data_IF_555138100875
#
_entry.id   IF_555138100875
#
_cell.length_a   1.000
_cell.length_b   1.000
_cell.length_c   1.000
_cell.angle_alpha   90.00
_cell.angle_beta   90.00
_cell.angle_gamma   90.00
#
_symmetry.space_group_name_H-M   'P 1'
#
loop_
_entity.id
_entity.type
_entity.pdbx_description
1 polymer ?
2 polymer ?
3 polymer ?
4 non-polymer ?
5 non-polymer ?
6 non-polymer ?
7 non-polymer ?
8 non-polymer ?
9 water ?
#
# COMPACT_ATOMS: atom_id res chain seq x y z
N UNK A 1 11.12 -17.73 4.08
CA UNK A 1 12.03 -16.59 4.15
C UNK A 1 11.67 -15.64 5.27
N UNK A 2 11.98 -14.35 5.11
CA UNK A 2 11.70 -13.33 6.11
C UNK A 2 10.25 -12.86 5.99
N UNK A 3 9.61 -12.55 7.13
CA UNK A 3 8.19 -12.12 7.10
C UNK A 3 7.99 -10.87 7.95
N UNK A 4 6.89 -10.15 7.72
CA UNK A 4 6.62 -8.98 8.54
C UNK A 4 5.16 -8.95 8.90
N UNK A 5 4.85 -8.26 9.99
CA UNK A 5 3.48 -7.93 10.32
C UNK A 5 3.49 -6.43 10.49
N UNK A 6 2.48 -5.75 9.93
CA UNK A 6 2.38 -4.29 10.09
C UNK A 6 0.95 -3.89 10.25
N UNK A 7 0.71 -2.88 11.11
CA UNK A 7 -0.58 -2.25 11.25
C UNK A 7 -0.40 -0.83 10.79
N UNK A 8 -1.40 -0.32 10.03
CA UNK A 8 -1.39 1.03 9.46
C UNK A 8 -2.66 1.75 9.90
N UNK A 9 -2.50 2.78 10.76
CA UNK A 9 -3.65 3.56 11.23
C UNK A 9 -3.67 4.92 10.55
N UNK A 10 -4.87 5.38 10.19
CA UNK A 10 -5.10 6.71 9.64
C UNK A 10 -6.22 7.38 10.42
N UNK A 11 -5.91 8.52 11.05
CA UNK A 11 -6.91 9.35 11.78
C UNK A 11 -6.96 10.67 11.05
N UNK A 12 -8.16 11.08 10.61
CA UNK A 12 -8.29 12.32 9.82
C UNK A 12 -9.34 13.21 10.42
N UNK A 13 -8.98 14.43 10.84
CA UNK A 13 -10.02 15.32 11.39
C UNK A 13 -10.80 15.93 10.25
N UNK A 14 -12.00 16.40 10.55
CA UNK A 14 -12.91 16.92 9.52
C UNK A 14 -13.83 17.97 10.20
N UNK A 15 -13.27 19.13 10.62
CA UNK A 15 -14.08 20.10 11.39
C UNK A 15 -15.39 20.42 10.69
N UNK A 16 -16.47 20.37 11.46
CA UNK A 16 -17.82 20.64 10.95
C UNK A 16 -18.49 19.40 10.38
N UNK A 17 -17.73 18.26 10.30
CA UNK A 17 -18.28 17.01 9.74
C UNK A 17 -18.11 15.84 10.71
N UNK A 18 -18.22 16.14 12.00
CA UNK A 18 -18.11 15.14 13.06
C UNK A 18 -16.71 15.00 13.61
N UNK A 19 -16.50 13.91 14.33
CA UNK A 19 -15.21 13.58 14.94
C UNK A 19 -14.29 12.88 13.93
N UNK A 20 -12.97 12.88 14.22
CA UNK A 20 -12.02 12.27 13.27
C UNK A 20 -12.27 10.79 13.01
N UNK A 21 -12.23 10.42 11.73
CA UNK A 21 -12.41 9.01 11.38
C UNK A 21 -11.13 8.30 11.69
N UNK A 22 -11.22 7.10 12.31
CA UNK A 22 -10.03 6.27 12.56
C UNK A 22 -10.22 4.99 11.70
N UNK A 23 -9.24 4.67 10.86
CA UNK A 23 -9.23 3.43 10.10
C UNK A 23 -7.91 2.72 10.38
N UNK A 24 -7.98 1.40 10.56
CA UNK A 24 -6.78 0.60 10.69
C UNK A 24 -6.86 -0.57 9.72
N UNK A 25 -5.71 -0.95 9.13
CA UNK A 25 -5.57 -2.14 8.29
C UNK A 25 -4.34 -2.90 8.80
N UNK A 26 -4.47 -4.22 8.84
CA UNK A 26 -3.39 -5.08 9.29
C UNK A 26 -2.90 -5.95 8.13
N UNK A 27 -1.55 -6.13 7.99
CA UNK A 27 -0.94 -6.94 6.91
C UNK A 27 0.04 -7.92 7.50
N UNK A 28 0.16 -9.06 6.82
CA UNK A 28 1.28 -9.99 6.97
C UNK A 28 1.93 -9.92 5.58
N UNK A 29 3.20 -9.48 5.50
CA UNK A 29 3.85 -9.29 4.21
C UNK A 29 2.96 -8.39 3.37
N UNK A 30 2.63 -8.79 2.11
CA UNK A 30 1.79 -8.02 1.22
C UNK A 30 0.32 -8.44 1.27
N UNK A 31 -0.06 -9.19 2.30
CA UNK A 31 -1.42 -9.72 2.44
C UNK A 31 -2.19 -9.00 3.54
N UNK A 32 -3.22 -8.22 3.18
CA UNK A 32 -4.08 -7.58 4.20
C UNK A 32 -4.94 -8.66 4.85
N UNK A 33 -5.11 -8.63 6.17
CA UNK A 33 -5.91 -9.69 6.83
C UNK A 33 -7.01 -9.15 7.76
N UNK A 34 -6.94 -7.85 8.16
CA UNK A 34 -7.94 -7.26 9.05
C UNK A 34 -8.17 -5.79 8.71
N UNK A 35 -9.35 -5.28 9.11
CA UNK A 35 -9.63 -3.87 9.02
C UNK A 35 -10.49 -3.45 10.21
N UNK A 36 -10.48 -2.15 10.49
CA UNK A 36 -11.38 -1.55 11.52
C UNK A 36 -11.66 -0.15 11.02
N UNK A 37 -12.92 0.27 11.01
CA UNK A 37 -13.27 1.58 10.50
C UNK A 37 -14.31 2.24 11.46
N UNK A 38 -13.97 3.39 12.08
CA UNK A 38 -14.89 4.04 13.02
C UNK A 38 -16.18 4.55 12.31
N UNK A 39 -16.12 4.70 10.96
CA UNK A 39 -17.28 5.14 10.16
C UNK A 39 -18.19 3.97 9.73
N UNK A 40 -17.80 2.69 10.04
CA UNK A 40 -18.64 1.54 9.69
C UNK A 40 -19.96 1.64 10.53
N UNK A 41 -21.05 1.03 10.05
CA UNK A 41 -22.34 1.10 10.78
C UNK A 41 -22.21 0.59 12.22
N UNK A 42 -21.47 -0.51 12.44
CA UNK A 42 -21.22 -1.07 13.77
C UNK A 42 -19.72 -1.40 13.84
N UNK A 43 -18.86 -0.38 14.15
CA UNK A 43 -17.40 -0.61 14.10
C UNK A 43 -16.92 -1.83 14.84
N UNK A 44 -16.21 -2.69 14.10
CA UNK A 44 -15.70 -3.95 14.61
C UNK A 44 -14.50 -4.37 13.77
N UNK A 45 -13.55 -5.11 14.38
CA UNK A 45 -12.44 -5.63 13.59
C UNK A 45 -13.07 -6.72 12.70
N UNK A 46 -12.78 -6.65 11.40
CA UNK A 46 -13.33 -7.59 10.44
C UNK A 46 -12.23 -8.35 9.73
N UNK A 47 -12.50 -9.63 9.40
CA UNK A 47 -11.49 -10.42 8.68
C UNK A 47 -11.42 -10.01 7.22
N UNK A 48 -10.23 -10.08 6.63
CA UNK A 48 -10.05 -9.70 5.24
C UNK A 48 -9.16 -10.71 4.49
N UNK A 49 -8.88 -11.84 5.12
CA UNK A 49 -8.13 -12.95 4.56
C UNK A 49 -8.70 -14.27 5.08
N UNK A 50 -8.70 -15.34 4.26
CA UNK A 50 -9.35 -16.59 4.71
C UNK A 50 -8.81 -17.24 5.96
N UNK A 51 -7.49 -17.19 6.14
CA UNK A 51 -6.79 -17.81 7.25
C UNK A 51 -6.99 -17.15 8.64
N UNK A 52 -7.61 -15.95 8.68
CA UNK A 52 -7.85 -15.28 9.98
C UNK A 52 -9.31 -15.55 10.45
N UNK A 53 -10.15 -16.06 9.53
CA UNK A 53 -11.58 -16.31 9.84
C UNK A 53 -11.78 -17.29 10.99
N UNK A 54 -10.84 -18.22 11.17
CA UNK A 54 -10.90 -19.24 12.25
C UNK A 54 -10.74 -18.66 13.67
N UNK A 55 -10.25 -17.40 13.79
CA UNK A 55 -10.10 -16.80 15.12
C UNK A 55 -11.46 -16.71 15.82
N UNK A 56 -11.50 -17.06 17.09
CA UNK A 56 -12.75 -17.10 17.85
C UNK A 56 -13.38 -15.73 18.13
N UNK A 57 -14.57 -15.72 18.77
CA UNK A 57 -15.23 -14.44 19.11
C UNK A 57 -14.42 -13.53 20.04
N UNK A 58 -13.61 -14.13 20.93
CA UNK A 58 -12.75 -13.41 21.88
C UNK A 58 -11.67 -12.60 21.15
N UNK A 59 -11.24 -13.07 19.98
CA UNK A 59 -10.23 -12.38 19.14
C UNK A 59 -10.86 -11.08 18.62
N UNK A 60 -12.00 -11.18 17.93
CA UNK A 60 -12.68 -10.03 17.36
C UNK A 60 -13.14 -9.06 18.42
N UNK A 61 -13.63 -9.57 19.58
CA UNK A 61 -14.06 -8.69 20.68
C UNK A 61 -12.90 -7.89 21.29
N UNK A 62 -11.79 -8.56 21.66
CA UNK A 62 -10.64 -7.92 22.28
C UNK A 62 -10.05 -6.87 21.33
N UNK A 63 -9.86 -7.25 20.06
CA UNK A 63 -9.26 -6.34 19.09
C UNK A 63 -10.14 -5.13 18.80
N UNK A 64 -11.48 -5.34 18.73
CA UNK A 64 -12.40 -4.22 18.54
C UNK A 64 -12.23 -3.21 19.70
N UNK A 65 -12.15 -3.70 20.95
CA UNK A 65 -11.96 -2.79 22.08
C UNK A 65 -10.62 -2.03 22.00
N UNK A 66 -9.55 -2.68 21.49
CA UNK A 66 -8.24 -2.02 21.29
C UNK A 66 -8.37 -0.83 20.28
N UNK A 67 -9.00 -1.08 19.11
CA UNK A 67 -9.12 -0.02 18.11
C UNK A 67 -10.02 1.12 18.62
N UNK A 68 -11.12 0.79 19.33
CA UNK A 68 -11.98 1.86 19.84
C UNK A 68 -11.22 2.77 20.81
N UNK A 69 -10.41 2.17 21.70
CA UNK A 69 -9.62 2.96 22.65
C UNK A 69 -8.59 3.77 21.89
N UNK A 70 -7.96 3.16 20.85
CA UNK A 70 -6.96 3.86 20.05
C UNK A 70 -7.58 5.04 19.32
N UNK A 71 -8.80 4.86 18.73
CA UNK A 71 -9.45 5.97 18.05
C UNK A 71 -9.57 7.20 19.00
N UNK A 72 -9.97 6.96 20.27
CA UNK A 72 -10.11 8.03 21.27
C UNK A 72 -8.78 8.67 21.58
N UNK A 73 -7.73 7.84 21.75
CA UNK A 73 -6.38 8.37 21.99
C UNK A 73 -5.90 9.24 20.79
N UNK A 74 -6.14 8.77 19.54
CA UNK A 74 -5.76 9.52 18.36
C UNK A 74 -6.50 10.85 18.30
N UNK A 75 -7.78 10.87 18.73
CA UNK A 75 -8.49 12.16 18.68
C UNK A 75 -7.85 13.16 19.67
N UNK A 76 -7.42 12.67 20.86
CA UNK A 76 -6.71 13.50 21.85
C UNK A 76 -5.37 13.99 21.24
N UNK A 77 -4.62 13.05 20.63
CA UNK A 77 -3.35 13.39 19.95
C UNK A 77 -3.57 14.44 18.88
N UNK A 78 -4.62 14.33 18.03
CA UNK A 78 -4.89 15.35 16.99
C UNK A 78 -5.11 16.74 17.60
N UNK A 79 -5.89 16.82 18.73
CA UNK A 79 -6.11 18.09 19.43
C UNK A 79 -4.75 18.64 19.91
N UNK A 80 -3.91 17.79 20.54
CA UNK A 80 -2.60 18.24 21.04
C UNK A 80 -1.68 18.73 19.92
N UNK A 81 -1.67 17.96 18.81
CA UNK A 81 -0.86 18.24 17.62
C UNK A 81 -1.21 19.60 17.04
N UNK A 82 -2.52 19.90 16.92
CA UNK A 82 -3.03 21.16 16.40
C UNK A 82 -2.44 22.30 17.29
N UNK A 83 -2.46 22.14 18.62
CA UNK A 83 -1.86 23.11 19.55
C UNK A 83 -0.35 23.24 19.41
N UNK A 84 0.38 22.09 19.26
CA UNK A 84 1.84 22.19 19.12
C UNK A 84 2.28 22.97 17.91
N UNK A 85 1.47 22.98 16.85
CA UNK A 85 1.74 23.71 15.60
C UNK A 85 0.99 25.04 15.47
N UNK A 86 0.34 25.48 16.56
CA UNK A 86 -0.44 26.73 16.60
C UNK A 86 -1.41 26.79 15.42
N UNK A 87 -2.07 25.67 15.12
CA UNK A 87 -2.99 25.61 13.98
C UNK A 87 -4.44 25.96 14.39
N UNK A 88 -5.21 26.50 13.43
CA UNK A 88 -6.62 26.85 13.65
C UNK A 88 -7.49 25.60 13.84
N UNK A 89 -8.66 25.75 14.47
CA UNK A 89 -9.58 24.64 14.66
C UNK A 89 -10.35 24.34 13.37
N UNK A 90 -10.15 25.16 12.31
CA UNK A 90 -10.87 25.07 11.02
C UNK A 90 -10.33 24.09 9.99
N UNK A 91 -9.05 23.78 10.06
CA UNK A 91 -8.47 22.92 9.03
C UNK A 91 -8.47 21.45 9.40
N UNK A 92 -8.39 20.58 8.37
CA UNK A 92 -8.34 19.11 8.46
C UNK A 92 -6.88 18.63 8.49
N UNK A 93 -6.56 17.75 9.47
CA UNK A 93 -5.22 17.21 9.70
C UNK A 93 -5.24 15.71 9.76
N UNK A 94 -4.09 15.10 9.46
CA UNK A 94 -3.99 13.65 9.42
C UNK A 94 -2.90 13.16 10.38
N UNK A 95 -3.20 12.12 11.15
CA UNK A 95 -2.22 11.47 11.99
C UNK A 95 -2.18 10.01 11.51
N UNK A 96 -0.99 9.56 11.09
CA UNK A 96 -0.78 8.18 10.64
C UNK A 96 0.14 7.50 11.61
N UNK A 97 -0.10 6.22 11.84
CA UNK A 97 0.70 5.40 12.72
C UNK A 97 1.06 4.13 11.92
N UNK A 98 2.31 3.62 12.06
CA UNK A 98 2.71 2.42 11.32
C UNK A 98 3.65 1.67 12.28
N UNK A 99 3.32 0.40 12.61
CA UNK A 99 4.17 -0.33 13.53
C UNK A 99 4.14 -1.80 13.18
N UNK A 100 5.12 -2.53 13.69
CA UNK A 100 5.11 -3.98 13.49
C UNK A 100 6.49 -4.55 13.62
N UNK A 101 6.60 -5.85 13.28
CA UNK A 101 7.84 -6.60 13.48
C UNK A 101 8.21 -7.36 12.23
N UNK A 102 9.55 -7.58 12.07
CA UNK A 102 10.12 -8.38 10.99
C UNK A 102 10.77 -9.60 11.63
N UNK A 103 10.51 -10.79 11.09
CA UNK A 103 11.09 -12.02 11.67
C UNK A 103 11.79 -12.80 10.55
N UNK A 104 12.81 -13.59 10.91
CA UNK A 104 13.51 -14.40 9.94
C UNK A 104 12.82 -15.72 9.68
N UNK A 105 13.46 -16.62 8.87
CA UNK A 105 12.86 -17.93 8.58
C UNK A 105 12.57 -18.79 9.80
N UNK A 106 13.30 -18.53 10.90
CA UNK A 106 13.15 -19.24 12.18
C UNK A 106 12.21 -18.57 13.19
N UNK A 107 11.51 -17.52 12.77
CA UNK A 107 10.57 -16.82 13.65
C UNK A 107 11.20 -15.83 14.62
N UNK A 108 12.54 -15.67 14.59
CA UNK A 108 13.21 -14.76 15.54
C UNK A 108 13.06 -13.28 15.09
N UNK A 109 12.91 -12.36 16.08
CA UNK A 109 12.79 -10.93 15.79
C UNK A 109 14.03 -10.38 15.12
N UNK A 110 13.85 -9.74 13.95
CA UNK A 110 14.94 -9.12 13.20
C UNK A 110 14.93 -7.61 13.45
N UNK A 111 13.72 -7.01 13.51
CA UNK A 111 13.61 -5.56 13.64
C UNK A 111 12.18 -5.22 14.05
N UNK A 112 12.04 -4.21 14.91
CA UNK A 112 10.72 -3.68 15.25
C UNK A 112 10.61 -2.23 14.75
N UNK A 113 9.38 -1.77 14.49
CA UNK A 113 9.08 -0.41 14.02
C UNK A 113 7.86 0.10 14.77
N UNK A 114 7.85 1.41 15.10
CA UNK A 114 6.71 2.04 15.76
C UNK A 114 6.84 3.52 15.52
N UNK A 115 6.12 4.02 14.52
CA UNK A 115 6.36 5.42 14.13
C UNK A 115 5.14 6.13 13.65
N UNK A 116 5.29 7.45 13.48
CA UNK A 116 4.14 8.31 13.19
C UNK A 116 4.48 9.41 12.22
N UNK A 117 3.43 9.89 11.54
CA UNK A 117 3.49 11.03 10.63
C UNK A 117 2.31 11.96 10.88
N UNK A 118 2.57 13.27 10.77
CA UNK A 118 1.51 14.26 10.91
C UNK A 118 1.45 15.05 9.62
N UNK A 119 0.27 15.12 9.01
CA UNK A 119 0.08 15.79 7.72
C UNK A 119 1.10 15.30 6.66
N UNK A 120 1.36 13.98 6.66
CA UNK A 120 2.24 13.34 5.67
C UNK A 120 3.73 13.44 5.91
N UNK A 121 4.14 14.10 7.03
CA UNK A 121 5.57 14.30 7.34
C UNK A 121 5.95 13.48 8.57
N UNK A 122 7.13 12.81 8.53
CA UNK A 122 7.56 12.07 9.73
C UNK A 122 7.50 12.98 10.96
N UNK A 123 6.99 12.43 12.07
CA UNK A 123 6.77 13.18 13.30
C UNK A 123 7.65 12.64 14.40
N UNK A 124 7.48 11.37 14.74
CA UNK A 124 8.31 10.74 15.77
C UNK A 124 8.39 9.27 15.45
N UNK A 125 9.51 8.64 15.83
CA UNK A 125 9.69 7.23 15.56
C UNK A 125 10.49 6.56 16.69
N UNK A 126 10.13 5.32 17.03
CA UNK A 126 10.90 4.57 18.00
C UNK A 126 12.15 4.14 17.26
N UNK A 127 13.31 4.34 17.89
CA UNK A 127 14.58 3.94 17.26
C UNK A 127 14.70 2.41 17.18
N UNK A 128 15.67 1.92 16.39
CA UNK A 128 15.90 0.49 16.22
C UNK A 128 16.16 -0.23 17.56
N UNK A 129 16.72 0.49 18.52
CA UNK A 129 16.99 -0.09 19.85
C UNK A 129 15.73 -0.40 20.62
N UNK A 130 14.56 0.14 20.18
CA UNK A 130 13.26 -0.07 20.82
C UNK A 130 13.22 0.54 22.25
N UNK A 131 14.12 1.50 22.51
CA UNK A 131 14.21 2.13 23.86
C UNK A 131 14.21 3.67 23.82
N UNK A 132 14.45 4.27 22.67
CA UNK A 132 14.57 5.73 22.59
C UNK A 132 13.80 6.20 21.34
N UNK A 133 13.52 7.50 21.25
CA UNK A 133 12.74 8.09 20.18
C UNK A 133 13.54 9.11 19.39
N UNK A 134 13.16 9.31 18.12
CA UNK A 134 13.71 10.39 17.31
C UNK A 134 12.54 11.29 16.94
N UNK A 135 12.63 12.56 17.34
CA UNK A 135 11.60 13.58 17.08
C UNK A 135 12.04 14.46 15.91
N UNK A 136 11.11 14.70 14.97
CA UNK A 136 11.43 15.47 13.75
C UNK A 136 11.58 16.97 13.94
N UNK A 137 10.93 17.51 14.98
CA UNK A 137 10.86 18.95 15.19
C UNK A 137 10.52 19.27 16.63
N UNK A 138 10.43 20.58 16.97
CA UNK A 138 10.18 20.95 18.38
C UNK A 138 8.81 20.52 18.90
N UNK A 139 7.82 20.31 18.01
CA UNK A 139 6.50 19.85 18.44
C UNK A 139 6.64 18.35 18.85
N UNK A 140 7.30 17.50 17.99
CA UNK A 140 7.49 16.10 18.31
C UNK A 140 8.39 15.95 19.56
N UNK A 141 9.26 16.96 19.86
CA UNK A 141 10.05 16.90 21.10
C UNK A 141 9.14 16.94 22.32
N UNK A 142 7.98 17.59 22.20
CA UNK A 142 7.01 17.58 23.31
C UNK A 142 6.46 16.17 23.51
N UNK A 143 6.06 15.52 22.39
CA UNK A 143 5.60 14.14 22.48
C UNK A 143 6.71 13.29 23.09
N UNK A 144 7.97 13.48 22.64
CA UNK A 144 9.08 12.68 23.16
C UNK A 144 9.24 12.85 24.68
N UNK A 145 9.19 14.10 25.16
CA UNK A 145 9.31 14.37 26.61
C UNK A 145 8.17 13.66 27.37
N UNK A 146 6.95 13.72 26.85
CA UNK A 146 5.81 13.08 27.51
C UNK A 146 6.04 11.55 27.55
N UNK A 147 6.50 10.96 26.42
CA UNK A 147 6.68 9.51 26.34
C UNK A 147 7.87 9.06 27.14
N UNK A 148 8.90 9.90 27.24
CA UNK A 148 10.05 9.54 28.07
C UNK A 148 9.59 9.55 29.54
N UNK A 149 8.80 10.57 29.95
CA UNK A 149 8.30 10.66 31.33
C UNK A 149 7.44 9.45 31.69
N UNK A 150 6.63 8.99 30.72
CA UNK A 150 5.75 7.84 30.94
C UNK A 150 6.42 6.46 30.69
N UNK A 151 7.73 6.43 30.28
CA UNK A 151 8.45 5.19 29.93
C UNK A 151 7.64 4.42 28.86
N UNK A 152 7.04 5.18 27.93
CA UNK A 152 6.18 4.64 26.88
C UNK A 152 6.90 3.60 26.00
N UNK A 153 8.21 3.83 25.72
CA UNK A 153 8.95 2.91 24.87
C UNK A 153 8.95 1.46 25.40
N UNK A 154 8.93 1.29 26.74
CA UNK A 154 8.99 -0.05 27.34
C UNK A 154 7.79 -0.91 26.97
N UNK A 155 6.59 -0.28 26.91
CA UNK A 155 5.37 -0.98 26.52
C UNK A 155 5.43 -1.29 25.00
N UNK A 156 6.05 -0.40 24.23
CA UNK A 156 6.17 -0.61 22.77
C UNK A 156 7.10 -1.76 22.48
N UNK A 157 8.27 -1.79 23.16
CA UNK A 157 9.22 -2.87 23.02
C UNK A 157 8.62 -4.20 23.42
N UNK A 158 7.86 -4.23 24.54
CA UNK A 158 7.28 -5.47 25.01
C UNK A 158 6.37 -6.08 23.93
N UNK A 159 5.55 -5.25 23.26
CA UNK A 159 4.67 -5.76 22.21
C UNK A 159 5.50 -6.24 21.01
N UNK A 160 6.47 -5.44 20.56
CA UNK A 160 7.24 -5.78 19.37
C UNK A 160 8.05 -7.07 19.50
N UNK A 161 8.60 -7.35 20.71
CA UNK A 161 9.39 -8.55 20.91
C UNK A 161 8.54 -9.75 21.36
N UNK A 162 7.34 -9.46 21.86
CA UNK A 162 6.41 -10.43 22.43
C UNK A 162 5.26 -10.78 21.52
N UNK A 163 4.09 -10.19 21.81
CA UNK A 163 2.83 -10.39 21.06
C UNK A 163 3.01 -10.27 19.55
N UNK A 164 3.79 -9.29 19.08
CA UNK A 164 3.94 -9.09 17.64
C UNK A 164 4.54 -10.33 16.96
N UNK A 165 5.63 -10.86 17.55
CA UNK A 165 6.34 -12.01 17.02
C UNK A 165 5.48 -13.29 17.16
N UNK A 166 4.84 -13.46 18.31
CA UNK A 166 4.02 -14.66 18.60
C UNK A 166 2.79 -14.73 17.71
N UNK A 167 2.09 -13.60 17.50
CA UNK A 167 0.91 -13.60 16.61
C UNK A 167 1.35 -13.75 15.14
N UNK A 168 2.45 -13.09 14.72
CA UNK A 168 2.93 -13.27 13.34
C UNK A 168 3.23 -14.76 13.07
N UNK A 169 3.93 -15.42 14.01
CA UNK A 169 4.27 -16.84 13.87
C UNK A 169 3.00 -17.70 13.73
N UNK A 170 1.94 -17.37 14.51
CA UNK A 170 0.62 -18.06 14.46
C UNK A 170 -0.04 -17.85 13.07
N UNK A 171 -0.06 -16.58 12.60
CA UNK A 171 -0.68 -16.26 11.30
C UNK A 171 0.04 -16.96 10.16
N UNK A 172 1.37 -17.03 10.21
CA UNK A 172 2.17 -17.71 9.19
C UNK A 172 1.85 -19.18 9.16
N UNK A 173 1.67 -19.80 10.34
CA UNK A 173 1.33 -21.22 10.39
C UNK A 173 -0.09 -21.42 9.81
N UNK A 174 -1.06 -20.64 10.30
CA UNK A 174 -2.45 -20.75 9.86
C UNK A 174 -2.67 -20.46 8.37
N UNK A 175 -1.91 -19.52 7.81
CA UNK A 175 -2.02 -19.18 6.40
C UNK A 175 -0.87 -19.67 5.54
N UNK A 176 -0.18 -20.73 5.98
CA UNK A 176 1.02 -21.23 5.31
C UNK A 176 0.88 -21.53 3.82
N UNK A 177 -0.28 -22.05 3.38
CA UNK A 177 -0.42 -22.41 1.96
C UNK A 177 -0.31 -21.20 1.02
N UNK A 178 -0.58 -19.96 1.55
CA UNK A 178 -0.54 -18.72 0.78
C UNK A 178 0.66 -17.85 1.20
N UNK A 179 0.79 -17.61 2.51
CA UNK A 179 1.83 -16.73 3.06
C UNK A 179 3.25 -17.22 2.84
N UNK A 180 3.41 -18.57 2.74
CA UNK A 180 4.73 -19.17 2.54
C UNK A 180 4.90 -19.62 1.09
N UNK A 181 4.03 -19.13 0.19
CA UNK A 181 4.11 -19.46 -1.22
C UNK A 181 4.48 -18.24 -2.03
N UNK A 182 5.54 -18.35 -2.83
CA UNK A 182 5.91 -17.25 -3.72
C UNK A 182 5.42 -17.63 -5.12
N UNK A 183 4.58 -16.80 -5.75
CA UNK A 183 4.07 -17.07 -7.10
C UNK A 183 4.98 -16.32 -8.06
N UNK A 184 5.64 -17.02 -8.99
CA UNK A 184 6.58 -16.31 -9.87
C UNK A 184 5.86 -15.46 -10.90
N UNK A 185 6.56 -14.43 -11.45
CA UNK A 185 5.92 -13.64 -12.52
C UNK A 185 5.76 -14.43 -13.80
N UNK A 186 4.65 -14.21 -14.50
CA UNK A 186 4.37 -14.73 -15.84
C UNK A 186 4.81 -13.57 -16.73
N UNK A 187 5.75 -13.84 -17.65
CA UNK A 187 6.38 -12.75 -18.43
C UNK A 187 6.14 -12.84 -19.92
N UNK A 188 6.26 -11.70 -20.58
CA UNK A 188 6.21 -11.57 -22.05
C UNK A 188 6.73 -10.19 -22.43
N UNK A 189 7.19 -10.06 -23.67
CA UNK A 189 7.68 -8.79 -24.21
C UNK A 189 6.78 -8.43 -25.38
N UNK A 190 6.28 -7.18 -25.40
CA UNK A 190 5.47 -6.68 -26.52
C UNK A 190 6.26 -5.67 -27.30
N UNK A 191 5.88 -5.47 -28.56
CA UNK A 191 6.62 -4.58 -29.46
C UNK A 191 5.59 -3.72 -30.14
N UNK A 192 5.74 -2.39 -30.04
CA UNK A 192 4.80 -1.51 -30.69
C UNK A 192 5.53 -0.42 -31.46
N UNK A 193 5.47 -0.39 -32.81
CA UNK A 193 6.12 0.70 -33.53
C UNK A 193 5.53 2.05 -33.12
N UNK A 194 6.39 3.05 -32.98
CA UNK A 194 6.06 4.45 -32.64
C UNK A 194 6.04 5.26 -33.94
N UNK A 195 6.98 4.95 -34.84
CA UNK A 195 7.16 5.63 -36.13
C UNK A 195 7.96 4.66 -37.00
N UNK A 196 8.38 5.11 -38.21
CA UNK A 196 9.15 4.21 -39.07
C UNK A 196 10.50 3.82 -38.47
N UNK A 197 11.04 4.63 -37.58
CA UNK A 197 12.39 4.40 -37.07
C UNK A 197 12.52 4.09 -35.57
N UNK A 198 11.39 4.01 -34.83
CA UNK A 198 11.46 3.65 -33.41
C UNK A 198 10.29 2.76 -33.02
N UNK A 199 10.49 1.93 -31.99
CA UNK A 199 9.43 1.06 -31.47
C UNK A 199 9.60 0.97 -29.96
N UNK A 200 8.49 0.70 -29.26
CA UNK A 200 8.57 0.49 -27.81
C UNK A 200 8.65 -1.00 -27.58
N UNK A 201 9.58 -1.40 -26.70
CA UNK A 201 9.64 -2.78 -26.21
C UNK A 201 9.13 -2.68 -24.76
N UNK A 202 8.11 -3.45 -24.41
CA UNK A 202 7.58 -3.43 -23.04
C UNK A 202 7.70 -4.82 -22.44
N UNK A 203 8.36 -4.90 -21.29
CA UNK A 203 8.57 -6.15 -20.61
C UNK A 203 7.56 -6.26 -19.47
N UNK A 204 6.71 -7.28 -19.50
CA UNK A 204 5.62 -7.50 -18.55
C UNK A 204 5.93 -8.57 -17.52
N UNK A 205 5.50 -8.33 -16.29
CA UNK A 205 5.53 -9.31 -15.19
C UNK A 205 4.12 -9.31 -14.60
N UNK A 206 3.44 -10.48 -14.63
CA UNK A 206 2.09 -10.60 -14.12
C UNK A 206 1.92 -11.74 -13.14
N UNK A 207 0.95 -11.60 -12.24
CA UNK A 207 0.57 -12.70 -11.37
C UNK A 207 1.56 -13.15 -10.32
N UNK A 208 2.44 -12.25 -9.89
CA UNK A 208 3.44 -12.60 -8.90
C UNK A 208 3.08 -12.16 -7.46
N UNK A 209 3.66 -12.87 -6.50
CA UNK A 209 3.50 -12.56 -5.08
C UNK A 209 4.77 -13.12 -4.41
N UNK A 210 5.40 -12.37 -3.49
CA UNK A 210 5.07 -11.01 -3.01
C UNK A 210 5.36 -9.93 -4.04
N UNK A 211 5.08 -8.68 -3.68
CA UNK A 211 5.21 -7.54 -4.60
C UNK A 211 6.63 -7.26 -5.04
N UNK A 212 7.62 -7.52 -4.17
CA UNK A 212 9.03 -7.23 -4.46
C UNK A 212 9.46 -7.92 -5.73
N UNK A 213 9.99 -7.13 -6.72
CA UNK A 213 10.46 -7.62 -7.99
C UNK A 213 11.49 -6.67 -8.56
N UNK A 214 12.41 -7.19 -9.41
CA UNK A 214 13.34 -6.28 -10.08
C UNK A 214 13.13 -6.54 -11.58
N UNK A 215 12.74 -5.49 -12.33
CA UNK A 215 12.54 -5.55 -13.79
C UNK A 215 13.46 -4.51 -14.40
N UNK A 216 14.39 -4.94 -15.25
CA UNK A 216 15.31 -4.00 -15.89
C UNK A 216 15.46 -4.29 -17.37
N UNK A 217 15.82 -3.26 -18.16
CA UNK A 217 16.17 -3.49 -19.56
C UNK A 217 17.67 -3.20 -19.67
N UNK A 218 18.37 -3.99 -20.50
CA UNK A 218 19.78 -3.78 -20.84
C UNK A 218 19.89 -3.63 -22.33
N UNK A 219 20.83 -2.80 -22.78
CA UNK A 219 21.14 -2.62 -24.22
C UNK A 219 22.63 -3.02 -24.25
N UNK A 220 22.96 -4.06 -25.03
CA UNK A 220 24.30 -4.63 -25.12
C UNK A 220 24.83 -4.95 -23.71
N UNK A 221 23.94 -5.45 -22.82
CA UNK A 221 24.32 -5.81 -21.46
C UNK A 221 24.51 -4.69 -20.45
N UNK A 222 24.20 -3.42 -20.84
CA UNK A 222 24.33 -2.27 -19.95
C UNK A 222 22.96 -1.83 -19.49
N UNK A 223 22.76 -1.65 -18.16
CA UNK A 223 21.46 -1.18 -17.63
C UNK A 223 21.03 0.13 -18.29
N UNK A 224 19.73 0.23 -18.60
CA UNK A 224 19.13 1.40 -19.23
C UNK A 224 18.26 2.20 -18.22
N UNK A 225 18.80 2.43 -17.02
CA UNK A 225 18.10 3.14 -15.93
C UNK A 225 17.40 4.43 -16.34
N UNK A 226 18.14 5.37 -16.92
CA UNK A 226 17.57 6.65 -17.32
C UNK A 226 16.62 6.60 -18.50
N UNK A 227 16.74 5.57 -19.36
CA UNK A 227 15.89 5.47 -20.55
C UNK A 227 14.73 4.48 -20.43
N UNK A 228 14.53 3.92 -19.22
CA UNK A 228 13.43 2.96 -19.03
C UNK A 228 12.24 3.63 -18.36
N UNK A 229 11.01 3.41 -18.89
CA UNK A 229 9.80 3.87 -18.19
C UNK A 229 9.37 2.66 -17.34
N UNK A 230 9.42 2.82 -16.02
CA UNK A 230 9.12 1.74 -15.08
C UNK A 230 7.91 2.11 -14.23
N UNK A 231 6.77 1.41 -14.40
CA UNK A 231 5.55 1.74 -13.63
C UNK A 231 5.65 1.16 -12.23
N UNK A 232 4.92 1.80 -11.26
CA UNK A 232 4.91 1.28 -9.90
C UNK A 232 4.23 -0.07 -9.91
N UNK A 233 4.74 -0.99 -9.09
CA UNK A 233 4.13 -2.31 -8.90
C UNK A 233 2.71 -2.10 -8.41
N UNK A 234 1.78 -2.82 -9.05
CA UNK A 234 0.34 -2.60 -8.83
C UNK A 234 -0.40 -3.87 -8.50
N UNK A 235 -1.42 -3.78 -7.63
CA UNK A 235 -2.17 -5.00 -7.27
C UNK A 235 -3.14 -5.42 -8.38
N UNK A 236 -3.27 -6.74 -8.63
CA UNK A 236 -4.21 -7.21 -9.66
C UNK A 236 -5.64 -7.39 -9.10
N UNK A 237 -5.76 -7.49 -7.78
CA UNK A 237 -7.05 -7.68 -7.12
C UNK A 237 -7.31 -9.12 -6.72
N UNK A 238 -6.42 -10.05 -7.11
CA UNK A 238 -6.52 -11.50 -6.79
C UNK A 238 -5.35 -11.94 -5.86
N UNK A 239 -4.77 -10.98 -5.10
CA UNK A 239 -3.62 -11.12 -4.18
C UNK A 239 -2.29 -10.91 -4.92
N UNK A 240 -2.28 -11.03 -6.24
CA UNK A 240 -1.03 -10.90 -7.00
C UNK A 240 -0.74 -9.48 -7.45
N UNK A 241 0.46 -9.25 -7.98
CA UNK A 241 0.93 -7.94 -8.45
C UNK A 241 1.37 -7.98 -9.90
N UNK A 242 1.46 -6.78 -10.51
CA UNK A 242 1.89 -6.64 -11.90
C UNK A 242 2.91 -5.52 -11.98
N UNK A 243 3.72 -5.56 -13.02
CA UNK A 243 4.68 -4.47 -13.28
C UNK A 243 5.12 -4.57 -14.72
N UNK A 244 5.50 -3.43 -15.29
CA UNK A 244 6.10 -3.43 -16.62
C UNK A 244 7.21 -2.40 -16.71
N UNK A 245 8.11 -2.61 -17.68
CA UNK A 245 9.23 -1.70 -17.96
C UNK A 245 9.30 -1.55 -19.46
N UNK A 246 9.39 -0.30 -19.94
CA UNK A 246 9.41 -0.08 -21.37
C UNK A 246 10.61 0.74 -21.80
N UNK A 247 11.07 0.47 -23.01
CA UNK A 247 12.16 1.24 -23.57
C UNK A 247 11.81 1.54 -25.04
N UNK A 248 12.29 2.68 -25.54
CA UNK A 248 12.11 3.09 -26.94
C UNK A 248 13.39 2.72 -27.65
N UNK A 249 13.28 1.89 -28.69
CA UNK A 249 14.44 1.36 -29.38
C UNK A 249 14.46 1.73 -30.87
N UNK A 250 15.66 1.93 -31.43
CA UNK A 250 15.75 2.17 -32.87
C UNK A 250 15.30 0.92 -33.65
N UNK A 251 14.53 1.11 -34.73
CA UNK A 251 14.06 0.00 -35.55
C UNK A 251 15.25 -0.81 -36.06
N UNK A 252 15.14 -2.13 -35.92
CA UNK A 252 16.19 -3.06 -36.34
C UNK A 252 17.18 -3.42 -35.24
N UNK A 253 17.19 -2.67 -34.09
CA UNK A 253 18.12 -2.97 -33.00
C UNK A 253 17.48 -3.77 -31.86
N UNK A 254 16.24 -4.24 -32.05
CA UNK A 254 15.52 -4.94 -30.97
C UNK A 254 16.33 -6.05 -30.28
N UNK A 255 17.11 -6.85 -31.06
CA UNK A 255 17.84 -7.99 -30.48
C UNK A 255 18.99 -7.61 -29.54
N UNK A 256 19.34 -6.32 -29.50
CA UNK A 256 20.38 -5.83 -28.59
C UNK A 256 19.84 -5.58 -27.18
N UNK A 257 18.53 -5.70 -27.02
CA UNK A 257 17.87 -5.39 -25.75
C UNK A 257 17.41 -6.67 -25.05
N UNK A 258 17.66 -6.74 -23.74
CA UNK A 258 17.28 -7.90 -22.93
C UNK A 258 16.58 -7.40 -21.70
N UNK A 259 15.51 -8.09 -21.34
CA UNK A 259 14.78 -7.75 -20.13
C UNK A 259 15.17 -8.78 -19.09
N UNK A 260 15.49 -8.30 -17.90
CA UNK A 260 15.96 -9.14 -16.80
C UNK A 260 14.92 -9.09 -15.68
N UNK A 261 14.49 -10.25 -15.19
CA UNK A 261 13.47 -10.35 -14.14
C UNK A 261 14.03 -11.12 -12.95
N UNK A 262 13.98 -10.51 -11.76
CA UNK A 262 14.39 -11.18 -10.51
C UNK A 262 13.15 -11.18 -9.60
N UNK A 263 12.80 -12.37 -9.06
CA UNK A 263 11.65 -12.50 -8.14
C UNK A 263 11.90 -13.73 -7.29
N UNK A 264 11.44 -13.71 -6.04
CA UNK A 264 11.67 -14.91 -5.19
C UNK A 264 11.01 -16.21 -5.66
N UNK A 265 9.96 -16.10 -6.48
CA UNK A 265 9.23 -17.22 -7.03
C UNK A 265 9.98 -17.95 -8.13
N UNK A 266 11.01 -17.30 -8.67
CA UNK A 266 11.79 -17.83 -9.78
C UNK A 266 12.96 -18.73 -9.36
N UNK A 267 13.07 -19.96 -9.95
CA UNK A 267 14.25 -20.82 -9.67
C UNK A 267 15.55 -20.06 -9.95
N UNK A 268 15.63 -19.39 -11.13
CA UNK A 268 16.74 -18.53 -11.50
C UNK A 268 16.22 -17.27 -12.24
N UNK A 269 16.94 -16.13 -12.23
CA UNK A 269 16.45 -14.94 -12.95
C UNK A 269 16.18 -15.18 -14.43
N UNK A 270 15.20 -14.45 -14.99
CA UNK A 270 14.84 -14.58 -16.38
C UNK A 270 15.57 -13.55 -17.22
N UNK A 271 15.94 -13.94 -18.44
CA UNK A 271 16.52 -13.06 -19.47
C UNK A 271 15.56 -13.23 -20.64
N UNK A 272 14.86 -12.14 -21.00
CA UNK A 272 13.90 -12.20 -22.09
C UNK A 272 14.26 -11.26 -23.21
N UNK A 273 13.85 -11.62 -24.41
CA UNK A 273 14.02 -10.78 -25.57
C UNK A 273 12.69 -10.75 -26.31
N UNK A 274 12.54 -9.77 -27.21
CA UNK A 274 11.36 -9.72 -28.05
C UNK A 274 11.46 -10.89 -29.05
N UNK A 275 10.41 -11.72 -29.07
CA UNK A 275 10.32 -12.89 -29.94
C UNK A 275 9.31 -12.58 -31.08
N UNK A 276 9.79 -12.09 -32.24
CA UNK A 276 8.85 -11.77 -33.33
C UNK A 276 8.25 -13.00 -34.02
N UNK B 2 3.88 19.14 1.54
CA UNK B 2 2.59 19.67 1.99
C UNK B 2 1.47 18.77 1.43
N UNK B 3 1.33 18.69 0.09
CA UNK B 3 0.36 17.81 -0.56
C UNK B 3 1.03 17.02 -1.68
N UNK B 4 0.51 15.81 -1.97
CA UNK B 4 1.06 14.93 -3.00
C UNK B 4 -0.06 14.46 -3.92
N UNK B 5 0.13 14.69 -5.21
CA UNK B 5 -0.87 14.34 -6.22
C UNK B 5 -0.86 12.83 -6.55
N UNK B 6 -2.01 12.22 -6.86
CA UNK B 6 -1.97 10.79 -7.12
C UNK B 6 -1.34 10.40 -8.43
N UNK B 7 -0.66 9.26 -8.41
CA UNK B 7 -0.24 8.53 -9.59
C UNK B 7 -1.51 7.68 -9.91
N UNK B 8 -1.80 7.44 -11.18
CA UNK B 8 -3.01 6.69 -11.58
C UNK B 8 -2.62 5.67 -12.65
N UNK B 9 -3.06 4.42 -12.47
CA UNK B 9 -2.87 3.36 -13.45
C UNK B 9 -4.20 2.69 -13.67
N UNK B 10 -4.59 2.50 -14.93
CA UNK B 10 -5.86 1.83 -15.27
C UNK B 10 -5.49 0.59 -16.09
N UNK B 11 -6.01 -0.56 -15.69
CA UNK B 11 -5.60 -1.83 -16.27
C UNK B 11 -6.52 -2.96 -15.87
N UNK B 12 -6.38 -4.10 -16.53
CA UNK B 12 -7.19 -5.25 -16.21
C UNK B 12 -6.47 -6.26 -15.31
N UNK B 13 -7.25 -7.04 -14.57
CA UNK B 13 -6.70 -8.07 -13.68
C UNK B 13 -5.88 -9.12 -14.45
N UNK B 14 -6.43 -9.55 -15.63
CA UNK B 14 -5.78 -10.50 -16.55
C UNK B 14 -5.68 -9.83 -17.90
N UNK B 15 -4.74 -10.24 -18.81
CA UNK B 15 -4.69 -9.64 -20.15
C UNK B 15 -6.08 -9.76 -20.76
N UNK B 16 -6.53 -8.68 -21.37
CA UNK B 16 -7.88 -8.59 -21.90
C UNK B 16 -8.09 -9.51 -23.10
N UNK B 17 -9.24 -10.17 -23.12
CA UNK B 17 -9.65 -11.04 -24.21
C UNK B 17 -11.14 -10.75 -24.44
N UNK B 18 -11.47 -10.20 -25.63
CA UNK B 18 -12.86 -9.84 -25.97
C UNK B 18 -13.83 -10.98 -25.75
N UNK B 19 -14.86 -10.73 -24.95
CA UNK B 19 -15.88 -11.71 -24.63
C UNK B 19 -15.62 -12.52 -23.37
N UNK B 20 -14.47 -12.30 -22.72
CA UNK B 20 -14.15 -13.03 -21.49
C UNK B 20 -14.22 -12.09 -20.28
N UNK B 21 -14.95 -12.51 -19.23
CA UNK B 21 -15.12 -11.73 -18.01
C UNK B 21 -13.76 -11.51 -17.36
N UNK B 22 -13.58 -10.34 -16.78
CA UNK B 22 -12.31 -9.93 -16.19
C UNK B 22 -12.63 -8.86 -15.12
N UNK B 23 -11.60 -8.14 -14.64
CA UNK B 23 -11.81 -7.02 -13.70
C UNK B 23 -11.07 -5.83 -14.22
N UNK B 24 -11.75 -4.67 -14.21
CA UNK B 24 -11.14 -3.37 -14.60
C UNK B 24 -10.72 -2.70 -13.31
N UNK B 25 -9.43 -2.35 -13.24
CA UNK B 25 -8.86 -1.74 -12.05
C UNK B 25 -8.40 -0.33 -12.28
N UNK B 26 -8.49 0.49 -11.25
CA UNK B 26 -7.85 1.81 -11.25
C UNK B 26 -7.13 1.92 -9.93
N UNK B 27 -5.79 1.99 -10.00
CA UNK B 27 -4.94 2.05 -8.80
C UNK B 27 -4.48 3.48 -8.67
N UNK B 28 -4.81 4.10 -7.53
CA UNK B 28 -4.36 5.45 -7.23
C UNK B 28 -3.37 5.34 -6.10
N UNK B 29 -2.22 6.01 -6.21
CA UNK B 29 -1.20 5.83 -5.17
C UNK B 29 -0.35 7.09 -5.05
N UNK B 30 0.46 7.14 -4.01
CA UNK B 30 1.38 8.25 -3.80
C UNK B 30 0.76 9.59 -3.43
N UNK B 31 -0.52 9.58 -3.02
CA UNK B 31 -1.21 10.83 -2.72
C UNK B 31 -1.31 11.16 -1.24
N UNK B 32 -1.53 12.46 -0.95
CA UNK B 32 -1.72 12.96 0.40
C UNK B 32 -2.39 14.34 0.27
N UNK B 33 -3.50 14.63 0.97
CA UNK B 33 -4.22 13.83 1.97
C UNK B 33 -4.99 12.67 1.32
N UNK B 34 -5.62 11.84 2.16
CA UNK B 34 -6.28 10.61 1.76
C UNK B 34 -7.60 10.80 1.01
N UNK B 35 -8.30 11.93 1.24
CA UNK B 35 -9.57 12.11 0.53
C UNK B 35 -9.34 12.16 -0.97
N UNK B 36 -10.09 11.36 -1.68
CA UNK B 36 -9.95 11.22 -3.14
C UNK B 36 -11.26 10.70 -3.68
N UNK B 37 -11.55 11.03 -4.93
CA UNK B 37 -12.77 10.51 -5.55
C UNK B 37 -12.34 9.85 -6.84
N UNK B 38 -12.77 8.59 -7.06
CA UNK B 38 -12.38 7.83 -8.26
C UNK B 38 -13.64 7.27 -8.91
N UNK B 39 -13.79 7.45 -10.22
CA UNK B 39 -14.86 6.86 -10.99
C UNK B 39 -14.26 5.97 -12.07
N UNK B 40 -14.94 4.85 -12.36
CA UNK B 40 -14.58 4.07 -13.54
C UNK B 40 -15.67 4.44 -14.55
N UNK B 41 -15.27 4.65 -15.81
CA UNK B 41 -16.20 5.04 -16.89
C UNK B 41 -16.21 4.00 -17.99
N UNK B 42 -17.42 3.75 -18.55
CA UNK B 42 -17.63 2.89 -19.71
C UNK B 42 -18.23 3.81 -20.76
N UNK B 43 -17.55 3.98 -21.90
CA UNK B 43 -18.02 4.87 -22.99
C UNK B 43 -18.46 6.27 -22.43
N UNK B 44 -17.61 6.83 -21.56
CA UNK B 44 -17.77 8.14 -20.92
C UNK B 44 -18.79 8.21 -19.80
N UNK B 45 -19.46 7.09 -19.49
CA UNK B 45 -20.49 7.09 -18.43
C UNK B 45 -19.99 6.39 -17.17
N UNK B 46 -20.38 6.91 -16.01
CA UNK B 46 -19.97 6.32 -14.72
C UNK B 46 -20.52 4.93 -14.52
N UNK B 47 -19.63 3.97 -14.17
CA UNK B 47 -20.05 2.61 -13.85
C UNK B 47 -20.56 2.63 -12.41
N UNK B 48 -21.72 2.03 -12.15
CA UNK B 48 -22.32 1.99 -10.80
C UNK B 48 -21.72 0.88 -9.95
N UNK B 49 -21.77 1.04 -8.61
CA UNK B 49 -21.31 0.01 -7.65
C UNK B 49 -19.86 -0.46 -7.79
N UNK B 50 -18.96 0.45 -8.14
CA UNK B 50 -17.53 0.13 -8.21
C UNK B 50 -17.10 -0.07 -6.75
N UNK B 51 -16.25 -1.09 -6.49
CA UNK B 51 -15.77 -1.37 -5.15
C UNK B 51 -14.36 -0.84 -4.98
N UNK B 52 -13.87 -0.76 -3.74
CA UNK B 52 -12.48 -0.32 -3.53
C UNK B 52 -11.86 -0.98 -2.35
N UNK B 53 -10.53 -0.99 -2.31
CA UNK B 53 -9.80 -1.56 -1.18
C UNK B 53 -9.89 -0.65 0.07
N UNK B 54 -9.49 -1.21 1.24
CA UNK B 54 -9.44 -0.45 2.48
C UNK B 54 -8.26 0.52 2.45
N UNK B 55 -8.50 1.72 2.96
CA UNK B 55 -7.46 2.75 2.96
C UNK B 55 -6.17 2.27 3.61
N UNK B 56 -5.06 2.31 2.85
CA UNK B 56 -3.75 1.93 3.37
C UNK B 56 -2.71 2.90 2.84
N UNK B 57 -1.45 2.76 3.29
CA UNK B 57 -0.41 3.68 2.84
C UNK B 57 0.93 2.98 2.81
N UNK B 58 1.86 3.59 2.08
CA UNK B 58 3.23 3.08 1.87
C UNK B 58 4.17 3.59 2.96
N UNK B 59 5.45 3.10 2.97
CA UNK B 59 6.45 3.53 3.96
C UNK B 59 6.74 5.02 3.93
N UNK B 60 6.50 5.71 2.79
CA UNK B 60 6.68 7.15 2.69
C UNK B 60 5.43 7.93 3.12
N UNK B 61 4.46 7.20 3.74
CA UNK B 61 3.20 7.72 4.25
C UNK B 61 2.17 8.07 3.17
N UNK B 62 2.52 7.95 1.88
CA UNK B 62 1.51 8.27 0.87
C UNK B 62 0.45 7.15 0.78
N UNK B 63 -0.81 7.56 0.52
CA UNK B 63 -1.92 6.61 0.48
C UNK B 63 -2.05 5.90 -0.85
N UNK B 64 -2.73 4.73 -0.84
CA UNK B 64 -3.03 4.04 -2.09
C UNK B 64 -4.37 3.32 -1.95
N UNK B 65 -5.09 3.22 -3.06
CA UNK B 65 -6.39 2.54 -3.14
C UNK B 65 -6.52 1.88 -4.47
N UNK B 66 -7.19 0.74 -4.50
CA UNK B 66 -7.53 0.06 -5.73
C UNK B 66 -9.05 0.14 -5.88
N UNK B 67 -9.53 0.69 -7.00
CA UNK B 67 -10.96 0.69 -7.35
C UNK B 67 -11.14 -0.36 -8.42
N UNK B 68 -12.23 -1.15 -8.34
CA UNK B 68 -12.35 -2.24 -9.29
C UNK B 68 -13.80 -2.60 -9.57
N UNK B 69 -14.02 -3.17 -10.77
CA UNK B 69 -15.35 -3.63 -11.19
C UNK B 69 -15.23 -4.83 -12.14
N UNK B 70 -16.19 -5.77 -12.06
CA UNK B 70 -16.21 -6.92 -12.96
C UNK B 70 -16.66 -6.39 -14.32
N UNK B 71 -16.01 -6.81 -15.40
CA UNK B 71 -16.38 -6.37 -16.76
C UNK B 71 -16.02 -7.39 -17.81
N UNK B 72 -16.71 -7.35 -18.95
CA UNK B 72 -16.40 -8.21 -20.09
C UNK B 72 -15.96 -7.31 -21.22
N UNK B 73 -14.64 -7.23 -21.51
CA UNK B 73 -14.21 -6.36 -22.60
C UNK B 73 -14.73 -6.79 -23.97
N UNK B 74 -14.89 -5.80 -24.85
CA UNK B 74 -15.31 -5.96 -26.23
C UNK B 74 -14.38 -5.08 -27.06
N UNK B 75 -14.37 -5.22 -28.40
CA UNK B 75 -13.53 -4.43 -29.28
C UNK B 75 -14.00 -2.96 -29.30
N UNK B 76 -15.32 -2.74 -29.19
CA UNK B 76 -15.90 -1.40 -29.30
C UNK B 76 -15.89 -0.55 -28.04
N UNK B 77 -16.09 -1.17 -26.87
CA UNK B 77 -16.18 -0.43 -25.62
C UNK B 77 -14.87 0.20 -25.15
N UNK B 78 -14.96 1.46 -24.74
CA UNK B 78 -13.82 2.21 -24.22
C UNK B 78 -14.04 2.37 -22.74
N UNK B 79 -12.94 2.27 -21.97
CA UNK B 79 -12.99 2.43 -20.51
C UNK B 79 -11.95 3.44 -20.07
N UNK B 80 -12.20 4.06 -18.91
CA UNK B 80 -11.26 5.02 -18.33
C UNK B 80 -11.44 5.13 -16.84
N UNK B 81 -10.53 5.82 -16.20
CA UNK B 81 -10.60 6.15 -14.78
C UNK B 81 -10.58 7.68 -14.69
N UNK B 82 -11.38 8.25 -13.78
CA UNK B 82 -11.47 9.69 -13.57
C UNK B 82 -11.26 9.95 -12.08
N UNK B 83 -10.26 10.75 -11.78
CA UNK B 83 -9.82 11.00 -10.42
C UNK B 83 -9.93 12.46 -10.08
N UNK B 84 -10.44 12.73 -8.89
CA UNK B 84 -10.48 14.07 -8.33
C UNK B 84 -9.69 14.04 -7.03
N UNK B 85 -8.94 15.12 -6.75
CA UNK B 85 -8.13 15.24 -5.54
C UNK B 85 -7.84 16.71 -5.33
N UNK B 86 -7.59 17.13 -4.06
CA UNK B 86 -7.34 18.53 -3.71
C UNK B 86 -6.23 19.17 -4.58
N UNK B 87 -5.23 18.35 -4.97
CA UNK B 87 -4.11 18.78 -5.78
C UNK B 87 -4.45 19.01 -7.23
N UNK B 88 -5.69 18.62 -7.67
CA UNK B 88 -6.13 18.71 -9.07
C UNK B 88 -7.19 19.79 -9.27
N UNK B 89 -6.95 20.71 -10.20
CA UNK B 89 -7.90 21.79 -10.48
C UNK B 89 -9.08 21.27 -11.30
N UNK B 90 -8.86 20.20 -12.08
CA UNK B 90 -9.86 19.56 -12.93
C UNK B 90 -9.77 18.05 -12.72
N UNK B 91 -10.85 17.26 -12.95
CA UNK B 91 -10.72 15.79 -12.84
C UNK B 91 -9.67 15.32 -13.85
N UNK B 92 -8.86 14.32 -13.45
CA UNK B 92 -7.83 13.77 -14.31
C UNK B 92 -8.36 12.45 -14.88
N UNK B 93 -8.37 12.34 -16.20
CA UNK B 93 -8.87 11.16 -16.91
C UNK B 93 -7.73 10.37 -17.52
N UNK B 94 -7.71 9.06 -17.21
CA UNK B 94 -6.72 8.13 -17.79
C UNK B 94 -7.51 7.03 -18.48
N UNK B 95 -7.27 6.90 -19.79
CA UNK B 95 -7.93 5.89 -20.62
C UNK B 95 -7.27 4.52 -20.46
N UNK B 96 -8.11 3.48 -20.47
CA UNK B 96 -7.65 2.11 -20.45
C UNK B 96 -7.07 1.78 -21.82
N UNK B 97 -5.85 1.34 -21.81
CA UNK B 97 -5.10 0.93 -23.00
C UNK B 97 -4.64 -0.48 -22.66
N UNK B 98 -5.17 -1.47 -23.38
CA UNK B 98 -4.89 -2.90 -23.16
C UNK B 98 -3.39 -3.23 -23.10
N UNK B 99 -2.57 -2.41 -23.77
CA UNK B 99 -1.12 -2.58 -23.86
C UNK B 99 -0.36 -1.97 -22.68
N UNK B 100 -1.07 -1.49 -21.64
CA UNK B 100 -0.41 -0.85 -20.50
C UNK B 100 -1.04 -1.22 -19.13
N UNK C 1 -2.24 -9.46 15.90
CA UNK C 1 -3.10 -8.76 16.86
C UNK C 1 -2.54 -7.35 17.12
N UNK C 2 -3.38 -6.28 17.18
CA UNK C 2 -2.85 -4.92 17.40
C UNK C 2 -2.31 -4.71 18.80
N UNK C 3 -1.54 -3.61 18.96
CA UNK C 3 -0.85 -3.16 20.17
C UNK C 3 -1.74 -2.21 20.98
N UNK C 4 -1.53 -2.20 22.30
CA UNK C 4 -2.16 -1.26 23.24
C UNK C 4 -1.04 -0.30 23.65
N UNK C 5 -1.31 1.02 23.63
CA UNK C 5 -0.29 1.99 24.10
C UNK C 5 -0.63 2.36 25.55
N UNK C 6 0.19 3.24 26.15
CA UNK C 6 -0.03 3.77 27.50
C UNK C 6 -1.31 4.58 27.60
N UNK C 7 -1.74 5.14 26.48
CA UNK C 7 -2.98 5.91 26.37
C UNK C 7 -2.93 7.34 26.86
N UNK C 8 -1.72 7.84 27.15
CA UNK C 8 -1.53 9.20 27.62
C UNK C 8 -1.59 10.25 26.52
N UNK C 9 -1.61 9.79 25.24
CA UNK C 9 -1.65 10.57 23.99
C UNK C 9 -0.33 11.30 23.69
N UNK C 10 -0.22 11.80 22.49
CA UNK C 10 0.95 12.53 21.98
C UNK C 10 1.05 13.95 22.56
#
# INVERSE_FOLDING_TARGET
GSHSMRYFYTSVSRPGRGEPRFISVGYVDDTQFVRFDSDAASPREEPRAPWIEQEGPEYWDRNTQIYKAQAQTDRESLRNLRGYYNQSEAGSHTLQSMYGCDVGPDGRLLRGHDQYAYDGKDYIALNEDLRSWTAADTAAQITQRKWEAAREAEQRRAYLEGECVEWLRRYLENGKDKLERADPPKTHVTHHPISDHEATLRCWALGFYPAEITLTWQRDGEDQTQDTELVETRPAGDRTFQKWAAVVVPSGEEQRYTCHVQHEGLPKPLTLRWEP
MIQRTPKIQVYSRHPAQNGKSNFLNCYVSGFHPSDIEVDLLKNGERIEAVEHSDLSFSKDWSFYLLYYTEFTPTEKDEYACRVNHVTLSQPKIVKWDRDM
TPRVTGGGAM
#
